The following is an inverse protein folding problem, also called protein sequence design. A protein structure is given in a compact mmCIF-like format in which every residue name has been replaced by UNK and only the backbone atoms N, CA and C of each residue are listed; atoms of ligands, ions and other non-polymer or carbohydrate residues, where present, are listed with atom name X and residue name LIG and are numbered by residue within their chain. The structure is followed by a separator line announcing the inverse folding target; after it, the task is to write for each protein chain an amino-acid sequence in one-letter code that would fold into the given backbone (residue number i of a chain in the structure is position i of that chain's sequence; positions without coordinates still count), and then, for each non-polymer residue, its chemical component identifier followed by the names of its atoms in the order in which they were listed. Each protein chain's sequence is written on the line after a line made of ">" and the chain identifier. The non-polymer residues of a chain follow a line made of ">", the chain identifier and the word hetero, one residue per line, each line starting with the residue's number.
data_IF_905962435994
#
_entry.id   IF_905962435994
#
_cell.length_a   1.000
_cell.length_b   1.000
_cell.length_c   1.000
_cell.angle_alpha   90.00
_cell.angle_beta   90.00
_cell.angle_gamma   90.00
#
_symmetry.space_group_name_H-M   'P 1'
#
loop_
_entity.id
_entity.type
_entity.pdbx_description
1 polymer ?
#
# COMPACT_ATOMS: atom_id res chain seq x y z
N UNK A 1 30.15 -7.81 53.41
CA UNK A 1 28.83 -7.22 52.89
C UNK A 1 29.56 -6.23 51.73
N UNK A 2 29.37 -6.60 50.39
CA UNK A 2 29.70 -5.36 49.13
C UNK A 2 29.15 -5.05 48.58
N UNK A 3 28.37 -3.79 49.13
CA UNK A 3 27.41 -3.12 48.53
C UNK A 3 27.90 -2.64 47.04
N UNK A 4 26.80 -3.51 45.87
CA UNK A 4 26.90 -2.89 44.56
C UNK A 4 25.84 -2.05 44.17
N UNK A 5 27.09 -1.13 43.73
CA UNK A 5 26.31 0.18 43.58
C UNK A 5 26.18 0.36 42.64
N UNK A 6 24.34 -0.08 41.91
CA UNK A 6 23.92 0.47 40.47
C UNK A 6 24.72 1.17 39.55
N UNK A 7 25.28 1.12 39.30
CA UNK A 7 25.95 2.21 38.18
C UNK A 7 24.94 2.77 37.17
N UNK A 8 24.32 3.61 36.91
CA UNK A 8 23.36 4.60 36.00
C UNK A 8 23.79 4.40 34.93
N UNK A 9 23.43 4.01 33.86
CA UNK A 9 23.91 3.88 32.71
C UNK A 9 24.02 5.49 31.94
N UNK A 10 25.62 6.16 32.55
CA UNK A 10 26.18 7.60 32.27
C UNK A 10 25.54 7.78 30.81
N UNK A 11 24.40 9.02 31.24
CA UNK A 11 24.57 10.21 29.40
C UNK A 11 26.29 10.30 29.37
N UNK A 12 26.42 9.43 28.72
CA UNK A 12 27.70 10.24 27.38
C UNK A 12 27.28 11.20 26.77
N UNK A 13 28.61 11.95 27.18
CA UNK A 13 28.51 13.29 26.51
C UNK A 13 28.64 13.05 24.81
N UNK A 14 27.67 13.51 24.58
CA UNK A 14 27.26 13.55 23.06
C UNK A 14 28.44 14.69 22.51
N UNK A 15 29.22 13.95 21.24
CA UNK A 15 30.17 14.59 20.48
C UNK A 15 29.25 15.57 19.37
N UNK A 16 29.80 16.62 18.79
CA UNK A 16 28.88 17.22 17.90
C UNK A 16 28.44 16.86 16.96
N UNK A 17 28.89 15.33 16.81
CA UNK A 17 28.43 14.70 15.18
C UNK A 17 27.78 13.01 15.57
N UNK A 18 27.25 12.99 16.69
CA UNK A 18 26.26 12.05 17.98
C UNK A 18 25.18 10.97 16.75
N UNK A 19 24.59 12.19 15.79
CA UNK A 19 23.99 10.99 14.68
C UNK A 19 24.63 10.57 13.46
N UNK A 20 25.35 11.34 13.21
CA UNK A 20 26.61 10.70 12.51
C UNK A 20 27.19 9.44 12.56
N UNK A 21 27.56 9.49 13.99
CA UNK A 21 28.12 8.34 14.69
C UNK A 21 27.54 6.86 14.89
N UNK A 22 26.25 7.28 15.20
CA UNK A 22 25.53 6.22 15.73
C UNK A 22 23.58 6.79 14.99
N UNK A 23 23.28 7.13 13.96
CA UNK A 23 22.21 7.11 13.07
C UNK A 23 21.40 5.98 14.02
N UNK A 24 21.34 4.93 13.79
CA UNK A 24 20.30 4.01 14.00
C UNK A 24 20.50 3.58 15.34
N UNK A 25 19.14 3.55 15.72
CA UNK A 25 18.75 3.72 17.42
C UNK A 25 18.12 2.49 18.19
N UNK A 26 17.28 2.07 16.73
CA UNK A 26 16.41 0.76 17.14
C UNK A 26 16.72 -0.64 16.53
N UNK A 27 16.97 -1.47 17.05
CA UNK A 27 16.51 -2.97 16.22
C UNK A 27 15.62 -2.98 15.02
N UNK A 28 15.85 -3.08 14.00
CA UNK A 28 14.91 -3.47 12.67
C UNK A 28 13.88 -3.99 13.07
N UNK A 29 13.83 -5.03 14.07
CA UNK A 29 13.07 -6.34 14.63
C UNK A 29 12.32 -5.85 15.83
N UNK A 30 12.38 -4.94 15.60
CA UNK A 30 11.47 -4.39 17.66
C UNK A 30 10.84 -3.02 17.44
N UNK A 31 9.83 -2.90 18.08
CA UNK A 31 9.31 -1.89 18.40
C UNK A 31 9.71 -1.05 18.55
N UNK A 32 10.73 0.30 17.65
CA UNK A 32 10.85 1.74 18.04
C UNK A 32 10.61 2.05 19.33
N UNK A 33 11.85 1.98 19.89
CA UNK A 33 11.73 3.14 21.40
C UNK A 33 12.12 4.62 21.74
N UNK A 34 12.79 4.92 20.39
CA UNK A 34 13.96 6.22 20.49
C UNK A 34 13.70 6.95 19.26
N UNK A 35 13.93 7.83 19.45
CA UNK A 35 14.29 8.96 17.39
C UNK A 35 15.18 10.20 18.01
N UNK A 36 15.72 10.16 17.01
CA UNK A 36 16.94 11.38 16.89
C UNK A 36 15.32 13.27 17.13
N UNK A 37 15.75 14.15 18.18
CA UNK A 37 14.83 14.78 17.90
C UNK A 37 15.06 15.76 16.34
N UNK A 38 14.09 16.28 16.02
CA UNK A 38 14.06 16.96 14.88
C UNK A 38 14.06 18.58 14.83
N UNK A 39 14.82 19.41 14.16
CA UNK A 39 14.64 20.89 14.45
C UNK A 39 13.43 21.12 13.48
N UNK A 40 13.13 22.12 12.78
CA UNK A 40 12.13 22.71 12.37
C UNK A 40 12.07 22.48 10.95
N UNK A 41 13.55 22.55 10.72
CA UNK A 41 13.92 22.11 9.22
C UNK A 41 13.98 20.51 8.86
N UNK A 42 13.62 19.63 10.21
CA UNK A 42 13.32 18.38 9.98
C UNK A 42 15.04 17.62 9.75
N UNK A 43 16.00 18.55 9.97
CA UNK A 43 17.42 17.83 10.31
C UNK A 43 17.52 16.96 12.05
N UNK A 44 17.65 16.42 12.39
CA UNK A 44 17.88 15.85 13.59
C UNK A 44 19.13 16.44 14.30
N UNK A 45 18.31 17.21 15.78
CA UNK A 45 19.30 17.68 16.86
C UNK A 45 20.33 16.56 17.70
N UNK A 46 20.84 17.09 18.42
CA UNK A 46 21.41 15.93 19.22
C UNK A 46 21.16 15.32 20.55
N UNK A 47 19.96 15.63 20.42
CA UNK A 47 18.99 15.06 21.39
C UNK A 47 18.19 13.69 21.07
N UNK A 48 18.41 12.36 21.53
CA UNK A 48 17.21 11.69 21.56
C UNK A 48 16.20 11.61 22.35
N UNK A 49 15.32 11.34 22.37
CA UNK A 49 13.70 11.21 22.73
C UNK A 49 13.64 9.79 23.32
N UNK A 50 13.71 9.23 24.15
CA UNK A 50 12.93 8.32 24.84
C UNK A 50 11.49 7.34 24.28
N UNK A 51 10.85 7.95 23.17
CA UNK A 51 9.49 7.32 22.67
C UNK A 51 9.95 7.46 21.12
N UNK A 52 8.87 6.37 20.95
CA UNK A 52 8.44 6.50 19.60
C UNK A 52 8.31 7.32 19.29
N UNK A 53 8.98 7.81 17.45
CA UNK A 53 8.67 8.89 16.87
C UNK A 53 6.97 9.15 15.80
N UNK A 54 6.23 10.11 16.27
CA UNK A 54 4.58 10.09 15.90
C UNK A 54 5.11 10.80 14.93
N UNK A 55 4.18 10.34 13.66
CA UNK A 55 3.98 11.28 12.87
C UNK A 55 3.47 12.65 12.52
N UNK A 56 4.43 13.16 12.08
CA UNK A 56 4.43 14.78 12.36
C UNK A 56 3.98 14.88 10.77
N UNK A 57 3.61 16.50 10.24
CA UNK A 57 3.70 16.97 9.04
C UNK A 57 5.30 17.37 8.74
N UNK A 58 6.01 16.61 7.89
CA UNK A 58 7.64 17.65 7.55
C UNK A 58 6.76 18.39 6.27
N UNK A 59 6.95 19.59 6.02
CA UNK A 59 6.76 20.15 5.46
C UNK A 59 6.96 19.99 3.56
N UNK A 60 6.44 20.22 2.89
CA UNK A 60 5.99 19.53 1.80
C UNK A 60 7.19 20.23 0.83
N UNK A 61 8.22 18.90 0.25
CA UNK A 61 9.01 19.64 -0.74
C UNK A 61 8.40 20.80 -1.40
N UNK A 62 9.42 21.83 -1.57
CA UNK A 62 9.38 23.09 -1.93
C UNK A 62 8.63 22.72 -3.67
N UNK A 63 8.02 23.48 -4.18
CA UNK A 63 7.42 23.33 -5.83
C UNK A 63 8.75 23.99 -5.92
N UNK A 64 9.07 23.18 -7.33
CA UNK A 64 10.26 23.35 -8.17
C UNK A 64 9.91 24.74 -9.13
N UNK A 65 11.07 25.57 -8.79
CA UNK A 65 10.84 27.00 -9.25
C UNK A 65 10.40 26.67 -11.04
N UNK A 66 9.34 27.25 -10.48
CA UNK A 66 8.71 27.00 -12.70
C UNK A 66 9.54 27.97 -13.67
N UNK A 67 10.60 27.40 -14.38
CA UNK A 67 11.31 27.75 -15.05
C UNK A 67 10.58 28.94 -16.47
N UNK A 68 10.87 29.96 -16.50
CA UNK A 68 10.18 30.69 -17.22
C UNK A 68 10.72 30.10 -18.70
N UNK A 69 9.77 29.35 -19.64
CA UNK A 69 10.10 28.88 -20.48
C UNK A 69 9.35 30.10 -21.12
N UNK A 70 9.67 30.66 -22.41
CA UNK A 70 9.34 31.69 -23.01
C UNK A 70 8.30 30.89 -24.31
N UNK A 71 7.46 30.43 -24.22
CA UNK A 71 6.15 30.10 -25.26
C UNK A 71 4.77 30.41 -24.47
N UNK A 72 4.38 31.30 -25.00
CA UNK A 72 2.54 32.07 -24.23
C UNK A 72 1.93 30.99 -25.56
N UNK A 73 1.62 29.91 -24.37
CA UNK A 73 0.06 29.20 -24.34
C UNK A 73 -0.79 29.68 -22.84
N UNK A 74 -1.78 29.98 -23.42
CA UNK A 74 -2.83 30.52 -22.48
C UNK A 74 -3.01 29.76 -21.78
N UNK A 75 -2.51 29.20 -20.37
CA UNK A 75 -3.03 28.61 -19.47
C UNK A 75 -4.06 29.43 -18.78
N UNK A 76 -5.37 28.79 -18.83
CA UNK A 76 -6.36 29.77 -17.85
C UNK A 76 -5.64 30.10 -16.55
N UNK A 77 -5.24 30.94 -16.29
CA UNK A 77 -5.06 31.58 -14.82
C UNK A 77 -6.25 31.41 -14.02
N UNK A 78 -6.64 30.70 -12.92
CA UNK A 78 -7.23 30.83 -12.45
C UNK A 78 -6.54 31.95 -11.31
N UNK A 79 -6.54 33.01 -11.16
CA UNK A 79 -5.90 34.17 -10.65
C UNK A 79 -6.18 33.60 -9.00
N UNK A 80 -5.12 33.74 -8.07
CA UNK A 80 -4.53 33.06 -6.62
C UNK A 80 -5.51 33.69 -6.03
N UNK A 81 -6.22 34.45 -6.29
CA UNK A 81 -6.91 35.22 -5.44
C UNK A 81 -8.53 35.34 -4.91
N UNK A 82 -9.01 34.57 -5.38
CA UNK A 82 -10.23 34.03 -5.33
C UNK A 82 -10.54 32.73 -4.99
N UNK A 83 -10.26 31.74 -5.48
CA UNK A 83 -9.82 30.84 -5.10
C UNK A 83 -10.03 30.00 -3.54
N UNK A 84 -10.90 28.78 -2.89
CA UNK A 84 -10.28 28.69 -1.47
C UNK A 84 -9.18 28.15 -1.56
N UNK A 85 -8.21 29.23 -0.55
CA UNK A 85 -7.26 29.20 -0.23
C UNK A 85 -6.89 27.39 0.33
N UNK A 86 -5.43 27.12 -0.59
CA UNK A 86 -5.04 25.72 -0.66
C UNK A 86 -4.78 25.43 1.36
N UNK A 87 -4.77 26.56 1.49
CA UNK A 87 -4.07 26.03 3.34
C UNK A 87 -5.59 26.03 3.80
N UNK A 88 -6.36 25.94 3.66
CA UNK A 88 -8.16 25.36 4.59
C UNK A 88 -8.09 23.96 4.08
N UNK A 89 -7.62 23.69 3.02
CA UNK A 89 -8.00 22.16 2.35
C UNK A 89 -6.74 21.54 2.51
N UNK A 90 -5.86 21.91 3.67
CA UNK A 90 -4.95 20.77 4.03
C UNK A 90 -5.38 19.79 5.24
N UNK A 91 -5.58 18.45 4.61
CA UNK A 91 -6.53 17.72 5.30
C UNK A 91 -5.14 17.36 5.90
N UNK A 92 -4.60 17.54 7.56
CA UNK A 92 -3.77 16.54 8.00
C UNK A 92 -4.06 15.18 8.68
N UNK A 93 -3.71 14.24 7.92
CA UNK A 93 -3.66 12.69 8.20
C UNK A 93 -2.82 12.34 9.59
N UNK A 94 -1.84 13.46 10.36
CA UNK A 94 -1.00 12.97 10.85
C UNK A 94 -2.08 12.63 12.07
N UNK A 95 -3.17 13.39 12.43
CA UNK A 95 -4.11 12.52 13.85
C UNK A 95 -4.03 11.18 13.55
N UNK A 96 -4.34 11.22 12.37
CA UNK A 96 -5.49 9.73 12.15
C UNK A 96 -4.44 8.43 12.24
N UNK A 97 -3.34 8.77 11.66
CA UNK A 97 -2.26 8.00 11.49
C UNK A 97 -1.71 7.69 13.16
N UNK A 98 -1.35 8.49 13.64
CA UNK A 98 -1.20 8.73 15.25
C UNK A 98 -2.29 7.81 16.31
N UNK A 99 -3.74 7.91 15.65
CA UNK A 99 -4.59 7.34 16.25
C UNK A 99 -4.77 5.82 16.31
N UNK A 100 -4.78 5.77 14.48
CA UNK A 100 -5.02 4.26 13.98
C UNK A 100 -3.38 3.46 14.69
N UNK A 101 -2.54 4.10 14.69
CA UNK A 101 -0.93 3.26 15.25
C UNK A 101 -1.03 2.87 17.10
N UNK A 102 -1.91 3.81 17.12
CA UNK A 102 -2.67 3.54 19.55
C UNK A 102 -2.99 2.24 19.18
N UNK A 103 -4.32 2.26 18.60
CA UNK A 103 -5.43 1.45 18.36
C UNK A 103 -4.71 0.07 18.36
N UNK A 104 -3.61 -0.16 17.17
CA UNK A 104 -2.66 -1.67 16.65
C UNK A 104 -2.08 -1.49 17.70
N UNK A 105 -1.18 -0.70 18.35
CA UNK A 105 0.13 -0.97 19.41
C UNK A 105 -1.24 -1.48 20.81
N UNK A 106 -2.17 -1.15 21.12
CA UNK A 106 -2.88 -1.76 21.96
C UNK A 106 -3.35 -2.96 21.64
N UNK A 107 -3.46 -3.32 20.10
CA UNK A 107 -4.44 -4.35 19.74
C UNK A 107 -3.42 -5.61 19.98
N UNK A 108 -2.09 -4.99 19.38
CA UNK A 108 -1.04 -5.95 19.03
C UNK A 108 -0.70 -6.46 20.52
N UNK A 109 -0.81 -5.58 21.84
CA UNK A 109 -0.27 -6.30 23.52
C UNK A 109 -1.20 -7.06 23.98
N UNK A 110 -2.40 -7.07 22.85
CA UNK A 110 -3.12 -8.59 23.90
C UNK A 110 -2.75 -9.45 23.97
N UNK A 111 -2.33 -10.12 25.02
CA UNK A 111 -1.48 -11.66 25.21
C UNK A 111 -2.20 -12.86 24.42
N UNK A 112 -3.65 -12.71 24.14
CA UNK A 112 -4.51 -14.01 24.07
C UNK A 112 -5.04 -13.52 22.82
N UNK A 113 -4.48 -14.91 21.54
CA UNK A 113 -4.55 -14.33 20.26
C UNK A 113 -6.08 -14.66 20.59
N UNK A 114 -7.44 -15.39 20.80
CA UNK A 114 -8.95 -14.84 21.18
C UNK A 114 -9.36 -13.71 21.68
N UNK A 115 -8.87 -13.02 21.62
CA UNK A 115 -9.00 -11.66 22.08
C UNK A 115 -8.84 -10.51 21.13
N UNK A 116 -8.17 -11.26 20.08
CA UNK A 116 -7.73 -10.10 18.55
C UNK A 116 -8.73 -10.05 17.74
N UNK A 117 -9.95 -11.03 17.79
CA UNK A 117 -11.21 -10.49 16.90
C UNK A 117 -10.88 -10.57 15.36
N UNK A 118 -9.89 -11.30 15.53
CA UNK A 118 -9.54 -11.40 13.83
C UNK A 118 -9.99 -13.11 13.59
N UNK A 119 -9.60 -13.72 12.33
CA UNK A 119 -9.94 -15.20 11.85
C UNK A 119 -9.07 -15.89 12.41
N UNK A 120 -9.17 -17.37 13.23
CA UNK A 120 -8.17 -18.34 13.47
C UNK A 120 -7.08 -18.37 11.94
N UNK A 121 -7.39 -18.36 11.23
CA UNK A 121 -6.70 -18.25 9.90
C UNK A 121 -5.53 -16.98 10.37
N UNK A 122 -5.67 -16.21 10.24
CA UNK A 122 -5.38 -14.80 10.73
C UNK A 122 -4.80 -14.75 11.77
N UNK A 123 -4.74 -14.72 13.10
CA UNK A 123 -4.62 -15.08 13.86
C UNK A 123 -2.89 -16.24 14.32
N UNK A 124 -3.39 -17.13 13.70
CA UNK A 124 -2.08 -18.04 13.10
C UNK A 124 -1.00 -17.49 12.44
N UNK A 125 -1.45 -16.66 11.52
CA UNK A 125 -0.50 -16.01 10.50
C UNK A 125 0.37 -14.60 11.42
N UNK A 126 -0.24 -13.75 12.31
CA UNK A 126 -0.14 -12.87 13.19
C UNK A 126 1.45 -13.65 14.23
N UNK A 127 0.34 -15.16 14.46
CA UNK A 127 1.43 -15.84 15.80
C UNK A 127 2.70 -16.13 14.81
N UNK A 128 2.56 -16.30 13.37
CA UNK A 128 3.62 -16.95 13.39
C UNK A 128 4.58 -16.09 13.04
N UNK A 129 4.56 -15.18 12.11
CA UNK A 129 5.14 -13.77 11.97
C UNK A 129 6.02 -12.83 13.05
N UNK A 130 5.16 -13.10 14.53
CA UNK A 130 5.53 -12.49 15.32
C UNK A 130 6.67 -13.51 16.00
N UNK A 131 6.85 -14.75 16.21
CA UNK A 131 7.47 -15.56 17.06
C UNK A 131 8.01 -16.67 16.16
N UNK A 132 7.97 -17.04 14.77
CA UNK A 132 8.78 -17.89 14.23
C UNK A 132 10.16 -17.70 14.49
N UNK A 133 11.00 -19.11 14.97
CA UNK A 133 12.48 -18.70 14.36
C UNK A 133 12.76 -19.12 13.11
N UNK A 134 12.96 -17.31 12.31
CA UNK A 134 13.09 -17.98 11.08
C UNK A 134 14.63 -18.28 11.20
N UNK A 135 14.96 -19.32 9.79
CA UNK A 135 16.47 -19.58 9.41
C UNK A 135 16.97 -18.67 8.61
N UNK A 136 16.32 -17.16 8.15
CA UNK A 136 16.72 -16.81 6.54
C UNK A 136 16.48 -15.49 7.47
N UNK A 137 15.70 -14.45 6.51
CA UNK A 137 15.93 -13.46 6.64
C UNK A 137 14.19 -13.03 7.20
N UNK A 138 14.27 -12.60 9.03
CA UNK A 138 12.93 -12.38 9.04
C UNK A 138 12.63 -11.10 8.89
N UNK A 139 11.51 -11.23 8.84
CA UNK A 139 9.96 -9.61 8.75
C UNK A 139 10.76 -8.69 9.49
N UNK A 140 11.09 -7.19 8.96
CA UNK A 140 11.24 -6.36 9.83
C UNK A 140 9.90 -5.81 10.46
N UNK A 141 10.04 -5.35 11.92
CA UNK A 141 8.69 -4.85 12.99
C UNK A 141 8.31 -3.77 12.11
N UNK A 142 8.36 -2.81 11.04
CA UNK A 142 8.13 -2.22 10.06
C UNK A 142 6.89 -2.71 9.15
N UNK A 143 7.41 -4.18 8.92
CA UNK A 143 6.93 -5.19 7.73
C UNK A 143 5.52 -5.90 8.33
N UNK A 144 5.71 -6.08 9.30
CA UNK A 144 5.01 -7.18 10.43
C UNK A 144 3.78 -6.02 10.92
N UNK A 145 4.01 -4.71 11.26
CA UNK A 145 3.10 -3.40 11.64
C UNK A 145 2.41 -2.68 10.34
N UNK A 146 2.79 -2.93 9.07
CA UNK A 146 2.41 -2.38 8.51
C UNK A 146 1.06 -3.64 7.62
N UNK A 147 1.30 -5.12 7.48
CA UNK A 147 0.34 -5.77 7.67
C UNK A 147 -0.75 -5.78 8.86
N UNK A 148 -0.28 -5.90 9.65
CA UNK A 148 -1.12 -6.01 11.52
C UNK A 148 -2.17 -4.48 11.13
N UNK A 149 -1.51 -3.66 10.39
CA UNK A 149 -2.77 -1.92 10.38
C UNK A 149 -3.79 -2.44 9.80
N UNK A 150 -3.34 -2.89 7.72
CA UNK A 150 -4.78 -3.56 7.41
C UNK A 150 -5.21 -4.32 7.92
N UNK A 151 -4.76 -5.33 8.61
CA UNK A 151 -5.47 -6.26 9.18
C UNK A 151 -6.61 -5.99 10.33
N UNK A 152 -6.06 -4.99 11.16
CA UNK A 152 -7.17 -4.40 12.07
C UNK A 152 -8.28 -3.67 11.27
N UNK A 153 -7.68 -2.95 10.46
CA UNK A 153 -8.42 -1.78 9.79
C UNK A 153 -9.45 -2.48 9.18
N UNK A 154 -9.43 -3.92 8.52
CA UNK A 154 -10.27 -5.02 7.95
C UNK A 154 -11.02 -5.60 8.77
N UNK A 155 -10.00 -6.38 10.23
CA UNK A 155 -11.07 -7.03 10.54
C UNK A 155 -11.50 -6.49 11.83
N UNK A 156 -11.00 -5.85 12.89
CA UNK A 156 -10.95 -5.30 13.83
C UNK A 156 -12.13 -4.13 13.80
N UNK A 157 -11.75 -3.23 13.30
CA UNK A 157 -11.70 -1.72 13.26
C UNK A 157 -13.56 -1.82 12.92
N UNK A 158 -13.92 -2.66 12.11
CA UNK A 158 -15.63 -3.18 11.68
C UNK A 158 -16.53 -2.98 12.98
N UNK A 159 -15.56 -4.02 13.90
CA UNK A 159 -16.48 -4.61 14.97
C UNK A 159 -16.64 -3.39 16.62
N UNK A 160 -15.74 -2.15 16.11
CA UNK A 160 -15.87 -1.39 17.35
C UNK A 160 -16.40 -0.11 17.03
N UNK A 161 -16.77 0.64 18.12
CA UNK A 161 -17.81 2.02 17.53
C UNK A 161 -16.62 3.11 16.83
N UNK A 162 -15.10 3.02 18.04
CA UNK A 162 -14.22 4.00 17.31
C UNK A 162 -13.70 3.70 16.27
N UNK A 163 -13.22 2.23 15.79
CA UNK A 163 -12.72 1.98 14.93
C UNK A 163 -13.79 2.18 13.71
N UNK A 164 -15.01 2.24 13.12
CA UNK A 164 -16.04 2.82 12.88
C UNK A 164 -16.34 3.88 12.07
N UNK A 165 -15.75 4.79 13.19
CA UNK A 165 -15.44 6.15 13.01
C UNK A 165 -14.38 6.52 12.44
N UNK A 166 -13.12 6.11 12.44
CA UNK A 166 -11.94 5.76 12.06
C UNK A 166 -12.01 5.44 10.25
N UNK A 167 -13.05 4.14 10.17
CA UNK A 167 -13.36 4.26 9.09
C UNK A 167 -13.47 5.12 8.32
N UNK A 168 -14.94 5.46 9.01
CA UNK A 168 -15.67 6.39 7.95
C UNK A 168 -14.74 7.72 7.89
N UNK A 169 -13.77 8.37 8.39
CA UNK A 169 -13.11 9.25 8.13
C UNK A 169 -11.97 8.65 6.86
N UNK A 170 -11.48 7.85 7.14
CA UNK A 170 -10.44 7.05 5.79
C UNK A 170 -11.60 7.15 5.04
N UNK A 171 -12.89 6.98 4.73
CA UNK A 171 -13.84 6.71 3.43
C UNK A 171 -13.90 8.34 2.84
N UNK A 172 -14.32 9.01 3.93
CA UNK A 172 -14.27 10.31 3.67
C UNK A 172 -13.20 11.11 2.93
N UNK A 173 -11.94 10.75 3.34
CA UNK A 173 -10.59 11.02 2.70
C UNK A 173 -10.26 10.63 0.88
N UNK A 174 -10.72 9.41 1.44
CA UNK A 174 -10.86 8.57 -0.08
C UNK A 174 -11.57 9.09 -1.25
N UNK A 175 -12.86 9.41 -0.75
CA UNK A 175 -13.80 10.00 -1.34
C UNK A 175 -13.21 11.02 -2.40
N UNK A 176 -12.95 11.99 -1.09
CA UNK A 176 -12.47 13.31 -1.96
C UNK A 176 -11.37 13.40 -3.24
N UNK A 177 -10.42 11.98 -2.93
CA UNK A 177 -9.30 11.94 -3.46
C UNK A 177 -9.43 11.13 -4.67
N UNK A 178 -10.75 10.27 -5.11
CA UNK A 178 -11.24 9.37 -5.85
C UNK A 178 -12.30 8.64 -4.81
N UNK A 179 -13.64 9.09 -5.37
CA UNK A 179 -14.72 8.84 -4.97
C UNK A 179 -15.27 7.18 -5.26
N UNK A 180 -14.46 6.34 -6.28
CA UNK A 180 -14.68 4.95 -6.88
C UNK A 180 -13.89 4.31 -6.66
N UNK A 181 -12.77 4.38 -5.86
CA UNK A 181 -11.83 3.25 -4.97
C UNK A 181 -11.35 3.72 -3.85
N UNK A 182 -11.74 2.92 -3.24
CA UNK A 182 -10.93 2.80 -1.90
C UNK A 182 -9.73 2.38 -1.94
N UNK A 183 -8.67 3.44 -1.50
CA UNK A 183 -7.32 3.04 -1.33
C UNK A 183 -7.09 3.22 0.75
N UNK A 184 -6.05 2.02 0.42
CA UNK A 184 -4.98 2.76 1.92
C UNK A 184 -3.81 2.76 1.43
N UNK A 185 -2.95 3.79 1.84
CA UNK A 185 -1.85 3.85 1.12
C UNK A 185 -0.42 3.57 2.64
N UNK A 186 -0.02 2.46 2.53
CA UNK A 186 1.66 2.05 3.42
C UNK A 186 2.39 3.03 3.11
N UNK A 187 2.99 4.03 3.72
CA UNK A 187 4.32 4.83 3.61
C UNK A 187 5.96 3.65 4.22
N UNK A 188 6.38 3.69 3.35
CA UNK A 188 7.44 2.39 4.38
C UNK A 188 8.77 3.34 3.68
N UNK A 189 9.84 3.07 4.09
CA UNK A 189 10.99 4.10 3.63
C UNK A 189 11.56 2.60 2.25
N UNK A 190 12.70 3.76 1.71
CA UNK A 190 13.12 2.87 0.72
C UNK A 190 13.79 2.16 1.34
N UNK A 191 14.36 0.75 0.52
CA UNK A 191 14.96 -0.42 1.36
C UNK A 191 13.94 -1.12 2.48
N UNK A 192 12.80 -0.87 2.79
CA UNK A 192 12.15 -1.54 4.19
C UNK A 192 11.11 -2.82 4.11
N UNK A 193 11.74 -3.22 2.61
CA UNK A 193 11.02 -4.29 2.19
C UNK A 193 9.58 -4.53 2.42
N UNK A 194 9.15 -3.33 0.84
CA UNK A 194 7.77 -3.37 0.84
C UNK A 194 7.17 -4.57 -0.01
N UNK A 195 8.23 -5.45 -0.87
CA UNK A 195 7.60 -6.44 -1.52
C UNK A 195 7.35 -7.12 -0.50
N UNK A 196 7.84 -7.46 0.53
CA UNK A 196 7.63 -8.82 1.61
C UNK A 196 6.17 -8.63 2.28
N UNK A 197 5.90 -6.82 2.87
CA UNK A 197 4.24 -6.41 3.26
C UNK A 197 3.67 -6.99 1.96
N UNK A 198 3.72 -6.77 1.02
CA UNK A 198 2.90 -7.41 -0.45
C UNK A 198 2.40 -8.89 -0.29
N UNK A 199 3.35 -9.79 -0.04
CA UNK A 199 3.52 -11.27 -0.26
C UNK A 199 2.78 -11.56 0.84
N UNK A 200 2.76 -10.98 2.22
CA UNK A 200 2.34 -11.31 3.40
C UNK A 200 0.70 -10.67 3.36
N UNK A 201 0.22 -9.61 2.76
CA UNK A 201 -0.77 -8.90 2.65
C UNK A 201 -1.87 -10.25 1.16
N UNK A 202 -0.74 -10.62 0.60
CA UNK A 202 -1.39 -11.82 -0.44
C UNK A 202 -1.58 -12.74 -0.07
N UNK A 203 -0.26 -13.39 1.04
CA UNK A 203 -0.83 -14.59 1.83
C UNK A 203 -1.99 -14.50 2.87
N UNK A 204 -2.17 -13.59 3.80
CA UNK A 204 -3.59 -13.41 4.32
C UNK A 204 -4.49 -13.39 3.99
N UNK A 205 -4.73 -12.53 2.72
CA UNK A 205 -5.97 -12.52 1.94
C UNK A 205 -6.34 -13.84 0.94
N UNK A 206 -5.47 -14.49 0.53
CA UNK A 206 -5.61 -15.84 0.21
C UNK A 206 -6.49 -16.90 0.84
N UNK A 207 -5.14 -17.04 1.81
CA UNK A 207 -5.80 -18.01 2.93
C UNK A 207 -6.91 -18.22 3.59
N UNK A 208 -7.16 -16.87 3.70
CA UNK A 208 -8.50 -16.85 4.37
C UNK A 208 -9.74 -17.12 3.18
N UNK A 209 -9.28 -16.38 1.97
CA UNK A 209 -10.40 -17.03 1.16
C UNK A 209 -10.71 -18.07 0.88
N UNK A 210 -9.71 -19.21 0.60
CA UNK A 210 -9.78 -20.06 0.47
C UNK A 210 -10.80 -20.78 1.29
N UNK A 211 -10.19 -20.67 2.97
CA UNK A 211 -10.42 -21.08 3.70
C UNK A 211 -12.27 -20.78 4.30
N UNK A 212 -12.81 -19.59 3.68
CA UNK A 212 -13.77 -19.02 4.41
C UNK A 212 -14.61 -18.25 2.47
N UNK A 213 -14.50 -19.42 2.24
CA UNK A 213 -15.25 -18.74 0.64
C UNK A 213 -16.27 -17.72 0.50
N UNK A 214 -17.17 -18.35 1.63
CA UNK A 214 -18.67 -17.63 1.88
C UNK A 214 -18.18 -16.20 1.95
N UNK A 215 -16.46 -15.48 2.48
CA UNK A 215 -16.66 -13.85 3.26
C UNK A 215 -16.62 -13.50 2.04
N UNK A 216 -16.99 -12.28 2.35
CA UNK A 216 -16.71 -11.23 1.38
C UNK A 216 -15.68 -10.28 1.50
N UNK A 217 -15.34 -10.57 2.66
CA UNK A 217 -14.05 -9.91 3.13
C UNK A 217 -12.40 -9.73 2.19
N UNK A 218 -12.40 -11.11 1.82
CA UNK A 218 -11.41 -11.88 1.79
C UNK A 218 -11.32 -11.69 0.22
N UNK A 219 -10.27 -11.92 -0.50
CA UNK A 219 -10.01 -12.60 -1.91
C UNK A 219 -8.42 -13.36 -2.28
N UNK A 220 -8.32 -13.72 -3.31
CA UNK A 220 -7.33 -14.18 -3.59
C UNK A 220 -7.02 -13.99 -5.58
N UNK A 221 -7.42 -12.86 -5.45
CA UNK A 221 -7.85 -12.19 -6.68
C UNK A 221 -6.54 -10.40 -6.79
N UNK A 222 -5.21 -10.95 -7.35
CA UNK A 222 -4.09 -9.58 -7.13
C UNK A 222 -3.96 -9.10 -8.27
N UNK A 223 -4.03 -7.68 -8.55
CA UNK A 223 -3.28 -7.28 -9.44
C UNK A 223 -2.46 -5.71 -8.92
N UNK A 224 -1.11 -6.24 -9.15
CA UNK A 224 -0.41 -5.71 -9.06
C UNK A 224 0.49 -4.86 -10.24
N UNK A 225 0.51 -3.41 -10.29
CA UNK A 225 0.72 -2.62 -11.46
C UNK A 225 2.12 -1.73 -11.36
N UNK A 226 3.23 -2.23 -11.73
CA UNK A 226 4.59 -1.95 -11.82
C UNK A 226 4.74 -0.78 -12.82
N UNK A 227 5.77 0.11 -12.15
CA UNK A 227 6.04 1.43 -13.51
C UNK A 227 6.48 1.21 -14.62
N UNK A 228 7.33 -0.20 -14.41
CA UNK A 228 8.21 -0.31 -15.78
C UNK A 228 8.49 -1.53 -15.67
N UNK A 229 9.38 -2.32 -16.41
CA UNK A 229 9.75 -3.97 -16.86
C UNK A 229 10.51 -4.37 -16.05
N UNK A 230 11.17 -3.72 -15.65
CA UNK A 230 12.34 -4.08 -14.59
C UNK A 230 11.86 -4.11 -13.42
N UNK A 231 10.93 -3.66 -12.81
CA UNK A 231 10.23 -3.77 -11.33
C UNK A 231 9.61 -5.17 -11.80
N UNK A 232 8.85 -4.67 -12.97
CA UNK A 232 7.85 -5.73 -12.97
C UNK A 232 8.73 -7.34 -12.87
N UNK A 233 9.68 -7.89 -13.54
CA UNK A 233 10.25 -8.70 -13.18
C UNK A 233 10.60 -9.13 -11.87
N UNK A 234 11.31 -8.03 -11.16
CA UNK A 234 11.24 -8.15 -10.03
C UNK A 234 10.40 -8.36 -8.98
N UNK A 235 9.05 -8.33 -9.46
CA UNK A 235 7.86 -8.95 -8.83
C UNK A 235 7.28 -9.82 -8.89
N UNK A 236 8.12 -11.21 -9.66
CA UNK A 236 7.69 -12.35 -10.21
C UNK A 236 7.98 -13.28 -8.79
N UNK A 237 8.96 -12.55 -7.66
CA UNK A 237 9.02 -13.30 -6.75
C UNK A 237 7.46 -13.10 -5.51
N UNK A 238 6.31 -12.84 -5.81
CA UNK A 238 5.09 -12.63 -5.72
C UNK A 238 4.57 -13.80 -5.66
N UNK A 239 4.90 -14.31 -6.92
CA UNK A 239 3.84 -15.56 -7.67
C UNK A 239 4.32 -16.49 -6.69
N UNK A 240 3.47 -17.45 -6.58
CA UNK A 240 3.38 -18.45 -5.29
C UNK A 240 4.61 -19.85 -6.11
N UNK A 241 4.28 -20.19 -7.53
CA UNK A 241 4.73 -21.06 -8.56
C UNK A 241 6.21 -20.35 -8.68
N UNK A 242 6.79 -19.28 -8.40
CA UNK A 242 7.86 -18.90 -8.58
C UNK A 242 9.11 -19.49 -8.00
N UNK A 243 10.06 -19.92 -8.48
CA UNK A 243 11.14 -20.89 -7.78
C UNK A 243 11.84 -20.06 -6.62
N UNK A 244 12.11 -18.86 -6.74
CA UNK A 244 12.12 -17.48 -6.01
C UNK A 244 11.14 -16.97 -5.18
N UNK A 245 10.06 -17.45 -4.89
CA UNK A 245 8.52 -17.39 -4.05
C UNK A 245 9.10 -17.21 -2.78
N UNK A 246 8.64 -15.58 -2.30
CA UNK A 246 8.86 -15.31 -1.20
C UNK A 246 8.42 -15.85 0.06
N UNK A 247 6.86 -16.85 -0.37
CA UNK A 247 6.14 -17.33 0.59
C UNK A 247 7.04 -18.59 1.12
N UNK A 248 7.97 -19.18 0.69
CA UNK A 248 8.91 -20.18 0.83
C UNK A 248 10.12 -19.68 0.87
N UNK A 249 10.92 -19.06 0.03
CA UNK A 249 12.60 -18.43 0.52
C UNK A 249 13.08 -17.48 1.78
N UNK A 250 11.84 -16.75 2.37
CA UNK A 250 11.38 -15.83 3.49
C UNK A 250 10.83 -16.33 4.43
N UNK A 251 10.32 -17.42 4.35
CA UNK A 251 9.28 -18.90 5.22
C UNK A 251 8.33 -17.62 5.94
N UNK A 252 7.67 -16.65 4.30
CA UNK A 252 6.34 -16.27 4.98
C UNK A 252 5.19 -16.49 5.75
N UNK A 253 5.01 -18.08 4.93
CA UNK A 253 4.11 -19.27 5.24
C UNK A 253 4.23 -19.72 6.23
N UNK A 254 3.38 -20.83 7.28
CA UNK A 254 3.81 -21.84 7.58
C UNK A 254 3.72 -22.98 6.22
N UNK A 255 4.41 -23.86 6.48
CA UNK A 255 4.59 -25.08 5.76
C UNK A 255 3.05 -25.69 4.93
N UNK A 256 2.28 -25.75 5.91
CA UNK A 256 0.99 -26.56 5.73
C UNK A 256 -0.38 -25.41 4.94
N UNK A 257 0.06 -24.36 4.93
CA UNK A 257 -1.08 -23.36 4.48
C UNK A 257 0.35 -23.09 2.79
N UNK A 258 0.92 -23.49 2.38
CA UNK A 258 1.40 -23.00 0.77
C UNK A 258 0.84 -23.55 -0.09
N UNK A 259 -0.07 -24.46 0.11
CA UNK A 259 -1.24 -24.99 -0.79
C UNK A 259 -2.47 -24.23 -1.18
N UNK A 260 -2.70 -23.36 0.36
CA UNK A 260 -3.81 -22.53 -0.25
C UNK A 260 -3.11 -21.27 -0.59
N UNK A 261 -1.78 -21.11 -0.67
CA UNK A 261 -1.21 -19.31 -0.95
C UNK A 261 -1.16 -19.91 -2.61
N UNK A 262 -1.08 -20.74 -3.37
CA UNK A 262 -0.89 -21.49 -4.38
C UNK A 262 -2.27 -21.45 -5.06
N UNK A 263 -3.12 -21.32 -4.42
CA UNK A 263 -4.68 -20.42 -5.45
C UNK A 263 -5.14 -19.21 -5.74
N UNK A 264 -3.80 -18.47 -5.24
CA UNK A 264 -3.79 -16.76 -5.62
C UNK A 264 -3.70 -16.99 -7.12
N UNK A 265 -4.65 -16.02 -7.61
CA UNK A 265 -4.28 -15.42 -8.83
C UNK A 265 -4.03 -13.68 -8.79
N UNK A 266 -2.39 -13.68 -9.22
CA UNK A 266 -1.44 -12.58 -9.25
C UNK A 266 -1.44 -12.28 -10.72
N UNK A 267 -2.14 -11.23 -11.16
CA UNK A 267 -1.48 -10.27 -12.33
C UNK A 267 -0.46 -9.40 -12.31
N UNK A 268 0.72 -9.39 -13.06
CA UNK A 268 1.55 -8.39 -11.95
C UNK A 268 2.20 -7.52 -14.02
N UNK A 269 1.70 -6.63 -13.98
CA UNK A 269 1.19 -5.75 -15.46
C UNK A 269 1.82 -4.49 -15.03
N UNK A 270 2.24 -3.35 -15.97
CA UNK A 270 2.53 -2.53 -16.13
C UNK A 270 1.40 -0.96 -16.73
N UNK A 271 1.89 0.22 -16.23
CA UNK A 271 0.88 1.10 -16.54
C UNK A 271 0.46 1.30 -17.91
N UNK A 272 1.07 1.25 -18.78
CA UNK A 272 0.90 1.35 -19.87
C UNK A 272 0.32 0.11 -21.03
N UNK A 273 -0.05 -0.90 -20.00
CA UNK A 273 -0.70 -2.47 -20.35
C UNK A 273 -2.12 -1.75 -20.43
N UNK A 274 -2.93 -0.72 -19.98
CA UNK A 274 -4.16 -0.48 -19.54
C UNK A 274 -4.29 0.45 -21.07
N UNK A 275 -3.56 0.82 -21.96
CA UNK A 275 -3.47 1.88 -23.04
C UNK A 275 -4.65 1.14 -23.98
N UNK A 276 -5.72 1.51 -24.46
CA UNK A 276 -6.21 0.62 -25.41
C UNK A 276 -5.64 0.85 -26.65
N UNK A 277 -5.42 -0.16 -27.30
CA UNK A 277 -4.66 -0.42 -28.60
C UNK A 277 -5.87 -0.02 -29.44
N UNK A 278 -5.54 0.47 -30.78
CA UNK A 278 -6.02 0.07 -31.93
C UNK A 278 -6.22 -0.94 -32.50
N UNK A 279 -7.34 -1.30 -33.06
CA UNK A 279 -7.51 -2.83 -33.26
C UNK A 279 -6.49 -3.00 -34.78
N UNK A 280 -5.55 -3.67 -34.55
CA UNK A 280 -4.96 -4.40 -35.53
C UNK A 280 -5.49 -4.52 -37.31
N UNK A 281 -5.49 -4.01 -37.96
CA UNK A 281 -5.68 -4.19 -39.41
C UNK A 281 -6.32 -5.13 -39.51
N UNK A 282 -7.91 -4.70 -39.87
CA UNK A 282 -8.64 -5.70 -40.83
C UNK A 282 -7.76 -5.20 -42.07
N UNK A 283 -7.53 -6.48 -42.86
CA UNK A 283 -7.06 -6.90 -43.87
C UNK A 283 -7.72 -5.51 -45.06
N UNK A 284 -7.30 -5.36 -46.16
CA UNK A 284 -7.77 -4.30 -46.77
C UNK A 284 -9.22 -4.42 -47.53
N UNK A 285 -9.57 -5.92 -47.44
CA UNK A 285 -10.67 -6.41 -47.66
C UNK A 285 -11.88 -6.51 -47.02
N UNK A 286 -11.56 -6.86 -45.66
CA UNK A 286 -12.21 -6.92 -44.67
C UNK A 286 -12.92 -5.41 -44.13
N UNK A 287 -11.56 -4.32 -44.50
CA UNK A 287 -12.33 -3.26 -44.10
C UNK A 287 -13.29 -2.61 -45.25
N UNK A 288 -13.57 -2.75 -46.50
CA UNK A 288 -14.17 -2.39 -47.50
C UNK A 288 -16.07 -3.29 -46.99
N UNK A 289 -15.76 -4.76 -46.03
CA UNK A 289 -16.51 -5.04 -45.88
C UNK A 289 -17.33 -4.71 -44.94
N UNK A 290 -16.69 -3.84 -44.14
CA UNK A 290 -17.42 -3.48 -43.17
C UNK A 290 -17.71 -1.86 -42.88
N UNK A 291 -17.19 -1.30 -43.73
CA UNK A 291 -17.91 -0.09 -44.47
C UNK A 291 -19.16 0.01 -44.84
N UNK A 292 -19.52 -0.68 -45.51
CA UNK A 292 -20.88 -0.77 -46.12
C UNK A 292 -21.04 0.11 -46.77
N UNK A 293 -22.87 0.40 -47.07
CA UNK A 293 -22.88 1.70 -47.97
C UNK A 293 -22.82 3.34 -47.32
N UNK A 294 -22.78 3.65 -45.83
CA UNK A 294 -22.70 4.67 -44.93
C UNK A 294 -21.28 4.97 -45.08
N UNK A 295 -20.62 4.39 -45.41
CA UNK A 295 -18.64 5.33 -45.41
C UNK A 295 -18.88 5.43 -44.06
N UNK A 296 -18.81 4.91 -42.71
CA UNK A 296 -18.55 5.80 -41.91
C UNK A 296 -17.48 4.31 -41.32
N UNK A 297 -16.15 4.70 -41.05
CA UNK A 297 -15.29 4.31 -40.56
C UNK A 297 -15.67 3.02 -38.94
N UNK A 298 -15.64 2.18 -39.29
CA UNK A 298 -15.85 1.17 -37.95
C UNK A 298 -14.86 2.05 -36.41
N UNK A 299 -15.44 2.23 -35.37
CA UNK A 299 -14.28 2.34 -33.96
C UNK A 299 -13.56 1.55 -34.62
N UNK A 300 -11.93 1.70 -34.64
CA UNK A 300 -11.02 0.53 -34.68
C UNK A 300 -10.55 0.72 -33.10
N UNK A 301 -11.01 0.92 -32.28
CA UNK A 301 -10.11 1.34 -30.57
C UNK A 301 -11.03 -0.21 -29.74
N UNK A 302 -9.91 -0.60 -29.64
CA UNK A 302 -10.51 -1.60 -28.51
C UNK A 302 -11.43 -1.35 -27.10
N UNK A 303 -12.33 -2.13 -27.04
CA UNK A 303 -13.32 -1.56 -26.36
C UNK A 303 -12.83 -2.27 -24.63
N UNK A 304 -13.32 -1.30 -23.64
CA UNK A 304 -12.76 -1.62 -22.04
C UNK A 304 -12.91 -2.84 -21.81
N UNK A 305 -13.72 -4.21 -21.91
CA UNK A 305 -14.01 -5.21 -21.83
C UNK A 305 -13.21 -6.00 -22.30
N UNK A 306 -12.40 -5.64 -23.89
CA UNK A 306 -11.42 -6.10 -24.46
C UNK A 306 -9.96 -6.08 -23.51
N UNK A 307 -9.84 -4.54 -23.37
CA UNK A 307 -8.46 -4.15 -22.79
C UNK A 307 -8.56 -5.13 -21.69
N UNK A 308 -9.32 -4.91 -20.73
CA UNK A 308 -9.09 -5.84 -19.33
C UNK A 308 -9.13 -7.13 -19.90
N UNK A 309 -9.88 -7.45 -20.68
CA UNK A 309 -9.37 -9.41 -21.31
C UNK A 309 -7.74 -9.48 -21.28
N UNK A 310 -7.32 -8.95 -21.70
CA UNK A 310 -5.74 -8.70 -22.40
C UNK A 310 -5.18 -8.53 -21.66
N UNK A 311 -5.38 -7.43 -20.28
CA UNK A 311 -4.60 -7.12 -19.31
C UNK A 311 -4.11 -8.18 -18.25
N UNK A 312 -5.72 -8.64 -17.71
CA UNK A 312 -5.87 -8.92 -16.14
C UNK A 312 -6.81 -10.42 -16.78
N UNK A 313 -6.69 -11.67 -17.61
CA UNK A 313 -7.81 -12.42 -17.93
C UNK A 313 -7.78 -13.02 -16.37
N UNK A 314 -6.90 -13.70 -16.11
CA UNK A 314 -7.15 -14.55 -15.15
C UNK A 314 -7.71 -14.13 -13.39
N UNK A 315 -8.30 -12.62 -13.87
CA UNK A 315 -9.13 -11.87 -12.70
C UNK A 315 -10.40 -11.36 -13.33
N UNK A 316 -11.22 -12.06 -14.58
CA UNK A 316 -11.91 -11.41 -14.67
C UNK A 316 -13.37 -12.27 -14.11
N UNK A 317 -13.30 -13.17 -13.40
CA UNK A 317 -14.09 -13.75 -12.46
C UNK A 317 -14.31 -14.13 -10.95
N UNK A 318 -13.18 -12.91 -10.78
CA UNK A 318 -13.56 -12.38 -9.39
C UNK A 318 -13.90 -11.35 -9.24
N UNK A 319 -14.87 -11.10 -7.58
CA UNK A 319 -15.89 -10.09 -7.57
C UNK A 319 -15.43 -8.90 -6.90
N UNK A 320 -14.19 -9.77 -6.01
CA UNK A 320 -13.33 -8.88 -5.59
C UNK A 320 -11.59 -8.87 -5.67
N UNK A 321 -11.17 -7.92 -6.31
CA UNK A 321 -9.98 -7.96 -6.45
C UNK A 321 -8.96 -6.80 -5.89
N UNK A 322 -7.78 -7.01 -4.99
CA UNK A 322 -6.96 -6.42 -4.18
C UNK A 322 -5.93 -6.12 -5.08
N UNK A 323 -6.00 -4.52 -5.36
CA UNK A 323 -5.04 -3.64 -6.50
C UNK A 323 -4.08 -3.40 -5.33
N UNK A 324 -2.90 -3.39 -5.99
CA UNK A 324 -1.45 -2.28 -5.85
C UNK A 324 -0.65 -1.77 -6.49
N UNK A 325 -0.02 -0.75 -6.48
CA UNK A 325 0.78 -0.27 -7.37
C UNK A 325 2.34 -0.17 -6.11
N UNK A 326 3.27 -0.51 -6.77
CA UNK A 326 4.56 -1.22 -6.86
C UNK A 326 5.16 0.61 -7.12
N UNK A 327 4.97 1.54 -6.61
CA UNK A 327 5.37 2.79 -6.63
C UNK A 327 6.30 3.01 -5.36
N UNK A 328 7.09 4.13 -5.17
CA UNK A 328 7.68 4.85 -3.98
C UNK A 328 7.08 4.66 -2.67
N UNK A 329 5.80 4.58 -2.59
CA UNK A 329 4.89 3.85 -1.55
C UNK A 329 4.39 2.62 -1.99
N UNK A 330 4.14 1.28 -1.42
CA UNK A 330 2.93 0.16 -0.79
C UNK A 330 1.66 0.71 -1.22
N UNK A 331 1.00 1.10 -2.20
CA UNK A 331 -0.36 1.49 -2.09
C UNK A 331 -1.05 0.32 -2.46
N UNK A 332 -2.23 -0.37 -1.19
CA UNK A 332 -2.81 -1.37 -1.61
C UNK A 332 -4.04 -0.49 -1.91
N UNK A 333 -4.72 -1.03 -2.99
CA UNK A 333 -6.38 -0.80 -3.51
C UNK A 333 -6.79 -2.13 -3.45
N UNK A 334 -8.00 -1.69 -2.75
CA UNK A 334 -9.21 -3.21 -2.79
C UNK A 334 -9.84 -2.43 -3.34
N UNK A 335 -10.01 -3.11 -4.91
CA UNK A 335 -11.01 -2.98 -5.47
C UNK A 335 -12.31 -3.74 -5.31
N UNK A 336 -13.37 -2.92 -5.40
CA UNK A 336 -15.03 -3.93 -5.27
C UNK A 336 -15.45 -3.51 -6.45
N UNK A 337 -15.86 -4.57 -7.24
CA UNK A 337 -17.03 -4.24 -8.33
C UNK A 337 -18.46 -3.94 -7.82
N UNK A 338 -18.45 -2.70 -7.91
CA UNK A 338 -20.02 -2.25 -7.59
C UNK A 338 -20.61 -2.88 -8.36
N UNK A 339 -21.90 -3.19 -7.88
CA UNK A 339 -23.16 -4.43 -8.08
C UNK A 339 -23.86 -3.21 -9.32
N UNK A 340 -23.63 -1.83 -9.43
CA UNK A 340 -24.65 -1.75 -10.23
C UNK A 340 -24.15 -0.87 -11.25
N UNK A 341 -22.44 -1.16 -11.69
CA UNK A 341 -21.67 -0.44 -12.81
C UNK A 341 -20.68 -2.30 -13.29
N UNK A 342 -21.55 -2.42 -14.28
CA UNK A 342 -20.92 -3.17 -15.65
C UNK A 342 -20.02 -2.53 -16.02
N UNK A 343 -18.95 -1.23 -15.63
CA UNK A 343 -17.80 -0.74 -15.94
C UNK A 343 -16.61 -1.04 -14.47
N UNK A 344 -15.67 -1.17 -14.61
CA UNK A 344 -14.23 -0.99 -13.56
C UNK A 344 -14.45 0.17 -14.02
N UNK A 345 -13.77 0.73 -12.68
CA UNK A 345 -13.38 2.44 -12.44
C UNK A 345 -12.69 2.66 -13.53
N UNK A 346 -12.93 3.35 -14.13
CA UNK A 346 -11.82 4.38 -15.51
C UNK A 346 -10.68 4.76 -14.86
N UNK A 347 -9.16 3.91 -14.74
CA UNK A 347 -8.33 5.06 -14.34
C UNK A 347 -8.33 6.14 -15.48
N UNK A 348 -8.06 7.14 -14.67
CA UNK A 348 -7.99 8.87 -15.59
C UNK A 348 -6.67 8.72 -16.60
N UNK A 349 -6.87 8.71 -18.07
CA UNK A 349 -6.04 8.69 -18.64
C UNK A 349 -4.53 9.97 -18.32
N UNK A 350 -4.87 10.79 -17.75
CA UNK A 350 -4.03 12.17 -17.45
C UNK A 350 -3.55 11.97 -16.09
N UNK A 351 -2.20 11.88 -15.54
CA UNK A 351 -1.73 12.21 -14.61
C UNK A 351 -1.63 11.01 -13.56
N UNK A 352 -1.09 11.44 -12.55
CA UNK A 352 -0.85 10.64 -10.88
C UNK A 352 -2.35 11.41 -10.34
N UNK A 353 -3.50 10.54 -9.93
CA UNK A 353 -3.58 11.04 -8.91
C UNK A 353 -3.57 11.98 -7.28
N UNK A 354 -4.02 12.50 -6.73
CA UNK A 354 -3.44 13.03 -5.81
C UNK A 354 -3.36 12.29 -4.58
N UNK A 355 -2.13 12.43 -3.80
CA UNK A 355 -2.18 11.90 -2.65
C UNK A 355 -2.92 11.22 -2.02
N UNK A 356 -3.85 9.77 -1.66
CA UNK A 356 -4.32 9.31 -0.26
C UNK A 356 -3.91 9.52 0.81
N UNK A 357 -4.57 9.93 2.29
CA UNK A 357 -3.39 9.80 2.87
C UNK A 357 -2.81 8.55 3.49
N UNK A 358 -1.84 8.72 3.96
CA UNK A 358 -0.86 8.12 4.21
C UNK A 358 -0.82 7.76 5.43
N UNK A 359 -0.87 6.01 5.43
CA UNK A 359 -0.64 5.65 7.28
C UNK A 359 0.88 5.27 7.05
N UNK A 360 1.89 6.04 7.73
CA UNK A 360 3.49 5.64 7.87
C UNK A 360 3.45 5.14 9.47
#
# INVERSE_FOLDING_TARGET
>A
MIKTQRVNPSILPMTPNAFFDHPILNSPYERPRRHWELDGQGQPTQKIIETRRRAEFITPIPKPKKQKSAAAQEALVFSDDQGLSTKEQQYDPTSIINEVRSYVDSWRSLPNPSQWQVTPETARLLQYWRHHPFSGVRPFFCQVEAVETVIWLTEVAPQSRNGKRLLDQLAAANRDANPELLRLALKLATGAGKTTVMAMIIAWQTINAVRRPASRRFTRGFLVCAPGLTIKDRLRVLQPNDPDSYYRDRELVPADLLDDVNRAKIVITNYHAFKRRERVELSKGGRRLLQGRTGEEPSTLETEGQMLQRVMPGLMGFKNILGSRAVWSARVALIRRSSNTRCWPTWPANGLPPASPALS
#
